data_IF_991070984485
#
_entry.id   IF_991070984485
#
_cell.length_a   1.000
_cell.length_b   1.000
_cell.length_c   1.000
_cell.angle_alpha   90.00
_cell.angle_beta   90.00
_cell.angle_gamma   90.00
#
_symmetry.space_group_name_H-M   'P 1'
#
loop_
_entity.id
_entity.type
_entity.pdbx_description
1 polymer ?
#
# COMPACT_ATOMS: atom_id res chain seq x y z
N UNK A 1 20.04 45.11 -89.57
CA UNK A 1 20.56 43.72 -88.81
C UNK A 1 21.29 43.60 -87.56
N UNK A 2 21.89 44.46 -87.36
CA UNK A 2 22.31 44.85 -85.69
C UNK A 2 21.00 45.26 -84.74
N UNK A 3 19.94 45.78 -85.01
CA UNK A 3 18.66 46.57 -83.88
C UNK A 3 18.01 45.13 -83.94
N UNK A 4 17.99 43.99 -84.82
CA UNK A 4 17.20 42.25 -84.93
C UNK A 4 18.15 41.67 -83.50
N UNK A 5 19.57 41.70 -83.19
CA UNK A 5 20.41 41.00 -82.69
C UNK A 5 20.09 41.34 -81.12
N UNK A 6 20.26 42.95 -80.74
CA UNK A 6 19.71 43.52 -79.68
C UNK A 6 18.65 43.33 -79.07
N UNK A 7 17.70 42.67 -79.72
CA UNK A 7 16.05 42.73 -79.08
C UNK A 7 16.16 40.92 -78.73
N UNK A 8 17.03 40.05 -79.39
CA UNK A 8 17.18 39.12 -79.03
C UNK A 8 18.21 39.12 -77.90
N UNK A 9 19.52 38.95 -77.61
CA UNK A 9 19.72 39.53 -76.37
C UNK A 9 19.13 39.73 -75.08
N UNK A 10 18.18 41.24 -75.28
CA UNK A 10 17.42 41.48 -74.23
C UNK A 10 16.59 40.32 -73.72
N UNK A 11 15.97 39.33 -75.19
CA UNK A 11 15.04 38.77 -74.73
C UNK A 11 15.49 37.41 -73.93
N UNK A 12 16.67 36.91 -74.33
CA UNK A 12 17.15 35.48 -73.80
C UNK A 12 17.65 36.35 -72.15
N UNK A 13 18.52 36.91 -71.97
CA UNK A 13 18.64 37.70 -70.55
C UNK A 13 17.27 38.18 -69.77
N UNK A 14 16.47 38.40 -70.03
CA UNK A 14 15.11 38.43 -69.35
C UNK A 14 14.43 36.93 -68.87
N UNK A 15 14.71 35.83 -69.92
CA UNK A 15 14.23 34.81 -69.78
C UNK A 15 15.53 34.16 -68.76
N UNK A 16 16.50 34.32 -68.30
CA UNK A 16 17.49 33.92 -67.12
C UNK A 16 17.40 34.52 -66.21
N UNK A 17 16.84 35.75 -66.34
CA UNK A 17 16.34 36.50 -64.80
C UNK A 17 15.08 35.59 -64.36
N UNK A 18 14.02 35.18 -64.74
CA UNK A 18 12.64 34.19 -64.43
C UNK A 18 13.24 32.99 -64.29
N UNK A 19 14.32 32.60 -64.60
CA UNK A 19 14.29 31.28 -64.16
C UNK A 19 14.99 30.81 -63.35
N UNK A 20 15.98 31.77 -62.45
CA UNK A 20 16.84 32.67 -61.55
C UNK A 20 16.08 32.43 -60.29
N UNK A 21 14.36 33.08 -60.09
CA UNK A 21 13.98 33.50 -59.21
C UNK A 21 12.57 32.18 -58.85
N UNK A 22 12.13 31.30 -60.04
CA UNK A 22 11.79 30.25 -59.31
C UNK A 22 12.35 29.32 -58.53
N UNK A 23 13.64 29.44 -58.38
CA UNK A 23 14.68 28.39 -57.76
C UNK A 23 14.83 28.68 -56.42
N UNK A 24 14.12 29.70 -55.34
CA UNK A 24 14.46 29.59 -53.99
C UNK A 24 13.12 29.97 -53.22
N UNK A 25 12.23 29.06 -54.07
CA UNK A 25 10.91 28.78 -53.27
C UNK A 25 10.89 27.28 -52.80
N UNK A 26 12.16 27.08 -52.58
CA UNK A 26 12.23 25.48 -50.97
C UNK A 26 11.54 25.81 -49.90
N UNK A 27 10.35 25.94 -49.98
CA UNK A 27 9.82 25.83 -48.61
C UNK A 27 10.15 24.85 -48.00
N UNK A 28 11.25 24.47 -47.36
CA UNK A 28 11.82 24.03 -46.72
C UNK A 28 10.41 24.05 -45.52
N UNK A 29 9.32 23.12 -45.66
CA UNK A 29 8.09 22.72 -45.01
C UNK A 29 8.90 21.89 -43.83
N UNK A 30 9.72 22.02 -43.03
CA UNK A 30 10.28 21.42 -41.77
C UNK A 30 8.74 21.22 -41.15
N UNK A 31 8.62 20.08 -41.76
CA UNK A 31 7.58 19.12 -41.43
C UNK A 31 8.03 18.90 -39.70
N UNK A 32 7.07 20.00 -39.01
CA UNK A 32 7.25 19.73 -37.21
C UNK A 32 6.19 18.71 -36.91
N UNK A 33 7.22 17.71 -37.35
CA UNK A 33 6.61 16.23 -37.01
C UNK A 33 6.61 16.82 -34.98
N UNK A 34 5.75 17.45 -34.51
CA UNK A 34 5.30 17.11 -33.25
C UNK A 34 5.34 15.90 -32.82
N UNK A 35 6.35 14.91 -32.87
CA UNK A 35 5.85 13.84 -31.97
C UNK A 35 5.64 14.21 -31.08
N UNK A 36 3.78 13.60 -30.52
CA UNK A 36 3.62 14.05 -29.52
C UNK A 36 3.78 12.86 -28.65
N UNK A 37 5.00 13.65 -27.56
CA UNK A 37 5.72 12.43 -26.85
C UNK A 37 4.33 12.31 -26.05
N UNK A 38 4.18 10.97 -26.06
CA UNK A 38 3.13 10.16 -25.38
C UNK A 38 3.11 10.43 -23.45
N UNK A 39 2.78 11.05 -23.18
CA UNK A 39 3.17 11.28 -21.82
C UNK A 39 3.18 10.11 -20.73
N UNK A 40 4.01 9.76 -19.68
CA UNK A 40 4.31 8.65 -19.41
C UNK A 40 2.81 8.86 -18.41
N UNK A 41 1.75 7.41 -18.61
CA UNK A 41 0.60 7.18 -17.78
C UNK A 41 0.86 5.88 -16.79
N UNK A 42 0.37 5.37 -15.79
CA UNK A 42 0.58 3.90 -15.38
C UNK A 42 1.51 3.71 -13.84
N UNK A 43 1.57 2.42 -13.94
CA UNK A 43 2.64 1.79 -12.78
C UNK A 43 3.92 1.19 -13.54
N UNK A 44 5.15 2.31 -12.88
CA UNK A 44 6.33 1.61 -13.68
C UNK A 44 7.39 1.45 -11.80
N UNK A 45 8.38 0.51 -12.49
CA UNK A 45 9.36 0.58 -11.34
C UNK A 45 10.57 0.87 -11.98
N UNK A 46 11.10 1.52 -11.19
CA UNK A 46 12.22 2.82 -11.08
C UNK A 46 13.12 2.36 -9.82
N UNK A 47 14.18 1.48 -9.65
CA UNK A 47 15.55 1.99 -8.83
C UNK A 47 14.52 1.02 -7.71
N UNK A 48 14.02 -0.07 -7.91
CA UNK A 48 13.52 -1.20 -6.79
C UNK A 48 12.33 -0.76 -6.66
N UNK A 49 11.74 0.11 -6.60
CA UNK A 49 10.11 1.44 -6.20
C UNK A 49 9.39 1.35 -7.15
N UNK A 50 7.79 1.39 -7.51
CA UNK A 50 6.87 1.59 -7.67
C UNK A 50 6.60 2.97 -7.83
N UNK A 51 6.44 3.61 -8.75
CA UNK A 51 5.87 5.19 -8.90
C UNK A 51 4.30 4.71 -10.01
N UNK A 52 3.66 5.17 -9.94
CA UNK A 52 2.58 6.05 -10.66
C UNK A 52 2.83 6.74 -11.32
N UNK A 53 2.35 7.52 -12.78
CA UNK A 53 2.23 8.78 -13.34
C UNK A 53 0.52 9.00 -13.82
N UNK A 54 0.53 10.44 -14.37
CA UNK A 54 -0.64 10.97 -14.39
C UNK A 54 -0.06 11.44 -15.72
N UNK A 55 -0.55 11.88 -16.95
CA UNK A 55 0.43 12.42 -17.64
C UNK A 55 1.90 13.39 -17.76
N UNK A 56 2.28 12.12 -17.52
CA UNK A 56 4.51 12.36 -17.24
C UNK A 56 4.58 13.38 -15.73
N UNK A 57 3.45 13.38 -14.45
CA UNK A 57 3.62 13.22 -13.35
C UNK A 57 3.55 12.59 -12.33
N UNK A 58 4.41 12.07 -11.53
CA UNK A 58 4.61 11.26 -10.44
C UNK A 58 3.20 11.32 -9.44
N UNK A 59 2.36 10.81 -9.34
CA UNK A 59 1.16 10.87 -7.97
C UNK A 59 1.54 10.79 -6.65
N UNK A 60 1.44 11.53 -5.52
CA UNK A 60 2.03 10.99 -4.27
C UNK A 60 0.89 11.44 -3.33
N UNK A 61 0.77 11.01 -2.28
CA UNK A 61 -0.50 10.94 -0.63
C UNK A 61 -1.69 10.42 -1.71
N UNK A 62 -1.82 9.60 -2.50
CA UNK A 62 -3.29 9.37 -2.93
C UNK A 62 -3.07 7.56 -3.09
N UNK A 63 -3.98 6.90 -3.10
CA UNK A 63 -4.83 5.82 -3.77
C UNK A 63 -4.73 5.20 -4.62
N UNK A 64 -4.30 4.56 -5.57
CA UNK A 64 -4.39 3.83 -6.82
C UNK A 64 -4.90 2.67 -7.16
N UNK A 65 -5.72 1.98 -7.91
CA UNK A 65 -5.67 0.23 -8.42
C UNK A 65 -5.46 0.53 -9.42
N UNK A 66 -4.83 -0.64 -9.91
CA UNK A 66 -3.90 -0.79 -10.69
C UNK A 66 -4.08 -2.56 -10.73
N UNK A 67 -4.89 -2.54 -12.19
CA UNK A 67 -5.23 -4.31 -12.23
C UNK A 67 -5.58 -4.89 -11.25
N UNK A 68 -6.83 -4.27 -10.60
CA UNK A 68 -7.92 -4.96 -9.61
C UNK A 68 -6.41 -4.62 -8.27
N UNK A 69 -5.40 -4.07 -7.78
CA UNK A 69 -4.87 -4.66 -6.77
C UNK A 69 -4.26 -2.72 -6.43
N UNK A 70 -4.44 -2.61 -5.04
CA UNK A 70 -4.80 -1.10 -4.37
C UNK A 70 -3.29 -0.98 -4.41
N UNK A 71 -2.83 0.36 -4.23
CA UNK A 71 -1.57 0.88 -3.90
C UNK A 71 -2.06 2.18 -3.68
N UNK A 72 -0.95 2.61 -2.43
CA UNK A 72 -1.08 3.81 -1.88
C UNK A 72 0.53 4.76 -2.19
N UNK A 73 0.90 5.66 -3.07
CA UNK A 73 1.73 6.64 -2.93
C UNK A 73 1.90 7.36 -1.94
N UNK A 74 3.05 7.28 -1.03
CA UNK A 74 3.77 8.44 -0.42
C UNK A 74 3.90 9.32 -0.28
N UNK A 75 4.19 10.51 0.51
CA UNK A 75 4.77 11.38 0.24
C UNK A 75 5.73 11.10 -0.33
N UNK A 76 6.75 10.50 -0.73
CA UNK A 76 7.93 10.52 -1.64
C UNK A 76 7.57 9.63 -2.95
N UNK A 77 6.35 9.87 -3.67
CA UNK A 77 5.87 9.63 -4.85
C UNK A 77 5.70 8.07 -5.09
N UNK A 78 6.63 6.57 -4.00
CA UNK A 78 6.69 5.87 -4.50
C UNK A 78 5.26 4.77 -3.53
N UNK A 79 4.94 3.76 -4.14
CA UNK A 79 3.77 2.93 -3.62
C UNK A 79 4.56 2.35 -2.14
N UNK A 80 3.81 2.20 -1.25
CA UNK A 80 4.05 2.22 0.31
C UNK A 80 4.17 0.60 0.57
N UNK A 81 4.96 0.29 1.33
CA UNK A 81 5.07 -1.28 1.46
C UNK A 81 5.40 -1.67 3.09
N UNK A 82 4.96 -2.93 3.29
CA UNK A 82 5.04 -3.39 4.89
C UNK A 82 3.81 -2.49 5.15
N UNK A 83 4.09 -2.56 6.81
CA UNK A 83 2.46 -1.45 7.36
C UNK A 83 2.95 -0.09 7.39
N UNK A 84 1.92 0.59 7.46
CA UNK A 84 2.01 1.83 7.28
C UNK A 84 0.47 2.77 7.89
N UNK A 85 0.97 3.86 8.61
CA UNK A 85 -0.29 4.48 9.18
C UNK A 85 -0.78 5.40 8.04
N UNK A 86 -1.73 5.42 7.57
CA UNK A 86 -2.89 6.36 6.80
C UNK A 86 -3.62 6.92 6.86
N UNK A 87 -4.12 8.47 7.85
CA UNK A 87 -4.86 8.88 8.60
C UNK A 87 -5.02 8.64 9.92
N UNK A 88 -5.87 8.06 10.65
CA UNK A 88 -6.17 7.07 11.77
C UNK A 88 -5.98 5.52 11.80
N UNK A 89 -5.84 5.14 10.28
CA UNK A 89 -5.57 3.21 10.29
C UNK A 89 -4.06 3.37 9.63
N UNK A 90 -3.68 1.78 10.50
CA UNK A 90 -2.77 1.35 9.88
C UNK A 90 -2.88 0.40 8.60
N UNK A 91 -2.56 -0.06 7.40
CA UNK A 91 -2.96 -0.77 6.39
C UNK A 91 -1.22 -1.90 6.13
N UNK A 92 -1.50 -2.64 4.92
CA UNK A 92 -0.21 -3.68 5.19
C UNK A 92 -0.12 -3.97 3.62
N UNK A 93 1.10 -3.97 3.28
CA UNK A 93 1.13 -3.86 2.04
C UNK A 93 2.26 -4.87 1.68
N UNK A 94 1.86 -5.62 0.59
CA UNK A 94 3.43 -6.61 0.18
C UNK A 94 4.68 -5.92 -0.21
N UNK A 95 5.46 -6.46 -0.47
CA UNK A 95 7.04 -5.91 -1.07
C UNK A 95 6.70 -5.06 -2.39
N UNK A 96 5.70 -5.40 -2.68
CA UNK A 96 5.40 -4.43 -4.19
C UNK A 96 4.79 -3.30 -4.21
N UNK A 97 4.57 -3.07 -2.93
CA UNK A 97 3.73 -2.06 -3.26
C UNK A 97 1.53 -2.26 -2.84
N UNK A 98 1.50 -3.60 -3.20
CA UNK A 98 0.13 -4.12 -3.04
C UNK A 98 -0.79 -4.27 -1.77
N UNK A 99 -1.56 -3.96 -1.60
CA UNK A 99 -2.72 -3.65 -0.20
C UNK A 99 -3.06 -5.13 0.19
N UNK A 100 -2.65 -5.48 1.02
CA UNK A 100 -3.16 -7.45 1.59
C UNK A 100 -4.57 -7.00 1.96
N UNK A 101 -5.45 -6.66 1.36
CA UNK A 101 -7.11 -6.64 1.27
C UNK A 101 -7.31 -7.95 1.11
N UNK A 102 -8.18 -8.44 1.01
CA UNK A 102 -8.94 -9.91 0.58
C UNK A 102 -10.54 -10.04 1.02
N UNK A 103 -10.74 -11.00 0.67
CA UNK A 103 -12.66 -11.46 1.16
C UNK A 103 -12.74 -12.10 2.59
N UNK A 104 -11.65 -12.61 3.39
CA UNK A 104 -11.62 -12.33 4.54
C UNK A 104 -10.59 -12.41 5.50
N UNK A 105 -10.73 -12.07 6.65
CA UNK A 105 -8.94 -11.97 7.37
C UNK A 105 -8.45 -13.26 7.41
N UNK A 106 -7.04 -12.82 7.60
CA UNK A 106 -6.06 -13.98 7.37
C UNK A 106 -4.82 -13.64 7.79
N UNK A 107 -3.95 -14.50 8.17
CA UNK A 107 -2.19 -14.26 8.51
C UNK A 107 -1.89 -13.77 6.84
N UNK A 108 -1.00 -13.13 7.13
CA UNK A 108 -0.02 -12.25 5.97
C UNK A 108 1.31 -12.23 6.43
N UNK A 109 2.01 -12.90 5.43
CA UNK A 109 3.73 -12.23 5.92
C UNK A 109 4.40 -11.64 4.75
N UNK A 110 5.21 -10.73 5.04
CA UNK A 110 6.24 -9.50 4.65
C UNK A 110 7.04 -9.48 5.34
N UNK A 111 8.17 -9.96 4.19
CA UNK A 111 9.58 -10.09 4.70
C UNK A 111 9.61 -11.15 5.99
N UNK A 112 10.33 -10.29 7.17
CA UNK A 112 10.31 -10.51 8.13
C UNK A 112 9.17 -10.94 9.57
N UNK A 113 8.31 -10.25 8.66
CA UNK A 113 7.00 -9.28 9.43
C UNK A 113 5.89 -10.43 9.23
N UNK A 114 5.22 -11.06 10.22
CA UNK A 114 4.15 -11.64 9.97
C UNK A 114 2.58 -10.97 10.77
N UNK A 115 1.71 -10.61 10.03
CA UNK A 115 0.31 -9.67 10.74
C UNK A 115 -1.46 -10.63 10.41
N UNK A 116 -1.97 -10.23 11.24
CA UNK A 116 -3.54 -11.02 11.21
C UNK A 116 -4.04 -9.81 10.22
N UNK A 117 -4.19 -9.77 9.06
CA UNK A 117 -5.41 -8.72 8.65
C UNK A 117 -6.77 -9.05 8.30
N UNK A 118 -7.75 -8.05 8.30
CA UNK A 118 -8.80 -8.03 7.94
C UNK A 118 -9.11 -8.12 6.50
N UNK A 119 -10.51 -7.83 5.60
CA UNK A 119 -10.51 -7.91 4.75
C UNK A 119 -10.55 -6.78 3.90
N UNK A 120 -10.01 -5.42 4.54
CA UNK A 120 -9.82 -4.23 4.18
C UNK A 120 -8.05 -4.16 4.44
N UNK A 121 -7.64 -5.04 4.62
CA UNK A 121 -5.78 -4.84 4.88
C UNK A 121 -5.32 -4.36 5.97
N UNK A 122 -6.58 -3.67 6.82
CA UNK A 122 -6.04 -3.79 8.31
C UNK A 122 -5.43 -4.45 9.31
N UNK A 123 -4.46 -4.42 9.95
CA UNK A 123 -4.11 -5.24 11.02
C UNK A 123 -4.14 -5.47 12.27
N UNK A 124 -4.56 -6.70 12.80
CA UNK A 124 -5.23 -6.76 14.31
C UNK A 124 -3.81 -6.23 15.66
N UNK A 125 -4.27 -6.03 16.70
CA UNK A 125 -3.40 -5.59 17.49
C UNK A 125 -3.99 -6.43 18.59
N UNK A 126 -2.81 -6.26 19.75
CA UNK A 126 -3.06 -7.36 20.92
C UNK A 126 -3.37 -8.85 20.63
N UNK A 127 -3.65 -9.22 22.31
CA UNK A 127 -3.15 -10.60 22.47
C UNK A 127 -4.93 -11.41 21.32
N UNK A 128 -4.58 -12.42 20.62
CA UNK A 128 -5.10 -12.70 18.88
C UNK A 128 -4.68 -14.42 19.32
N UNK A 129 -6.68 -14.89 19.55
CA UNK A 129 -6.98 -16.27 19.47
C UNK A 129 -7.40 -16.54 18.14
N UNK A 130 -7.01 -16.95 17.39
CA UNK A 130 -7.04 -16.99 15.68
C UNK A 130 -7.52 -18.39 15.50
N UNK A 131 -8.61 -18.77 14.59
CA UNK A 131 -8.88 -19.92 13.93
C UNK A 131 -8.07 -21.43 13.92
N UNK A 132 -6.83 -21.25 13.69
CA UNK A 132 -5.90 -22.28 14.50
C UNK A 132 -6.02 -22.85 15.61
N UNK A 133 -6.58 -21.87 16.83
CA UNK A 133 -6.36 -22.34 17.86
C UNK A 133 -5.03 -21.65 18.81
N UNK A 134 -3.99 -21.05 17.89
CA UNK A 134 -2.90 -20.59 18.40
C UNK A 134 -3.03 -19.14 18.71
N UNK A 135 -2.58 -19.12 20.14
CA UNK A 135 -2.66 -17.61 20.78
C UNK A 135 -0.94 -16.84 20.18
N UNK A 136 -1.83 -15.50 20.13
CA UNK A 136 -0.74 -14.64 19.38
C UNK A 136 -1.11 -13.58 19.86
N UNK A 137 0.39 -12.58 19.76
CA UNK A 137 0.96 -11.05 20.28
C UNK A 137 0.85 -10.36 19.25
N UNK A 138 0.31 -9.06 18.72
CA UNK A 138 0.62 -7.95 17.75
C UNK A 138 0.81 -6.82 18.11
N UNK A 139 2.12 -6.38 17.89
CA UNK A 139 2.61 -4.88 18.78
C UNK A 139 1.61 -3.72 18.07
N UNK A 140 1.24 -2.70 18.45
CA UNK A 140 1.24 -1.20 18.16
C UNK A 140 1.01 -1.06 16.37
N UNK A 141 1.83 -1.61 15.51
CA UNK A 141 1.63 -1.69 14.19
C UNK A 141 1.24 -3.39 14.01
N UNK A 142 0.81 -4.36 14.60
CA UNK A 142 -0.30 -5.27 14.13
C UNK A 142 1.18 -6.84 13.54
N UNK A 143 2.62 -6.32 13.84
CA UNK A 143 3.13 -7.05 13.65
C UNK A 143 3.22 -8.19 14.92
N UNK A 144 3.53 -9.45 14.42
CA UNK A 144 3.16 -10.78 15.37
C UNK A 144 4.46 -10.37 16.21
N UNK A 145 4.77 -10.78 17.35
CA UNK A 145 5.96 -11.29 18.34
C UNK A 145 6.50 -12.18 17.96
N UNK A 146 7.34 -12.41 17.65
CA UNK A 146 8.38 -13.58 17.27
C UNK A 146 9.46 -14.13 17.79
N UNK A 147 9.93 -15.42 18.41
CA UNK A 147 11.19 -15.54 18.86
C UNK A 147 11.65 -14.32 20.59
N UNK A 148 10.25 -13.87 20.85
CA UNK A 148 9.82 -13.06 22.17
C UNK A 148 9.03 -13.77 23.39
N UNK A 149 9.68 -13.41 24.58
CA UNK A 149 8.62 -13.90 25.86
C UNK A 149 7.62 -12.23 26.00
N UNK A 150 6.80 -12.14 26.63
CA UNK A 150 5.52 -11.95 27.35
C UNK A 150 4.65 -11.85 27.94
N UNK A 151 4.76 -11.09 29.48
CA UNK A 151 3.59 -12.06 30.39
C UNK A 151 4.19 -13.73 30.27
N UNK A 152 5.27 -14.13 30.50
CA UNK A 152 5.84 -15.21 30.86
C UNK A 152 5.96 -16.11 29.80
N UNK A 153 4.85 -15.93 28.44
CA UNK A 153 4.27 -16.45 27.26
C UNK A 153 5.24 -16.53 26.27
N UNK A 154 6.23 -17.77 25.87
CA UNK A 154 6.98 -17.37 24.96
C UNK A 154 6.45 -18.14 23.61
N UNK A 155 6.84 -16.92 22.36
CA UNK A 155 6.55 -16.92 20.78
C UNK A 155 7.51 -17.65 19.63
N UNK A 156 7.17 -18.44 19.54
CA UNK A 156 8.26 -19.17 18.07
C UNK A 156 8.17 -18.38 17.22
N UNK A 157 8.85 -18.94 16.50
CA UNK A 157 9.65 -18.23 14.95
C UNK A 157 8.26 -17.65 14.21
N UNK A 158 7.06 -18.58 14.46
CA UNK A 158 5.96 -18.44 13.45
C UNK A 158 4.84 -17.04 14.30
N UNK A 159 5.28 -16.63 15.53
CA UNK A 159 4.47 -16.11 16.14
C UNK A 159 3.57 -16.81 17.36
N UNK A 160 3.61 -17.93 17.54
CA UNK A 160 2.36 -18.74 17.60
C UNK A 160 3.03 -19.22 19.73
N UNK A 161 2.17 -18.50 20.02
CA UNK A 161 2.65 -19.16 21.82
C UNK A 161 2.71 -20.12 21.76
N UNK A 162 3.81 -20.56 22.61
CA UNK A 162 4.37 -21.57 22.98
C UNK A 162 3.53 -22.30 24.16
N UNK A 163 3.26 -23.79 24.43
CA UNK A 163 1.99 -24.11 25.65
C UNK A 163 3.10 -24.37 27.12
N UNK A 164 1.91 -23.44 27.87
CA UNK A 164 2.74 -23.80 29.40
C UNK A 164 1.22 -23.21 29.80
N UNK A 165 1.39 -22.83 31.11
CA UNK A 165 0.05 -22.27 32.05
C UNK A 165 -0.26 -21.37 32.43
N UNK A 166 0.86 -20.02 31.39
CA UNK A 166 0.63 -18.89 31.50
C UNK A 166 -0.60 -18.58 29.98
N UNK A 167 -0.42 -19.58 28.98
CA UNK A 167 -0.60 -19.20 27.72
C UNK A 167 -2.16 -19.73 27.98
N UNK A 168 -2.31 -21.28 29.00
CA UNK A 168 -3.11 -21.56 29.14
C UNK A 168 -4.44 -20.84 30.09
N UNK A 169 -4.45 -20.03 30.77
CA UNK A 169 -4.39 -19.08 31.68
C UNK A 169 -5.38 -17.65 31.14
N UNK A 170 -4.33 -17.68 29.56
CA UNK A 170 -4.53 -16.43 29.17
C UNK A 170 -6.13 -16.99 27.77
N UNK A 171 -5.61 -18.14 27.48
CA UNK A 171 -7.09 -18.22 26.73
C UNK A 171 -8.19 -18.83 27.55
N UNK A 172 -8.41 -19.38 28.63
CA UNK A 172 -9.18 -18.97 29.62
C UNK A 172 -9.88 -17.71 29.71
N UNK A 173 -8.81 -17.06 30.04
CA UNK A 173 -9.25 -15.91 30.43
C UNK A 173 -9.77 -14.72 28.83
N UNK A 174 -9.13 -14.61 28.03
CA UNK A 174 -9.96 -14.70 26.53
C UNK A 174 -11.43 -15.02 26.17
N UNK A 175 -11.12 -16.78 26.48
CA UNK A 175 -12.80 -17.12 26.58
C UNK A 175 -13.77 -16.70 26.99
N UNK A 176 -13.27 -16.06 28.51
CA UNK A 176 -14.53 -16.02 29.36
C UNK A 176 -14.72 -14.18 29.03
N UNK A 177 -14.15 -13.65 28.85
CA UNK A 177 -14.09 -12.06 28.01
C UNK A 177 -14.81 -12.07 26.66
N UNK A 178 -14.70 -13.07 25.85
CA UNK A 178 -15.70 -13.31 24.70
C UNK A 178 -17.51 -14.03 25.11
N UNK A 179 -17.37 -14.28 26.19
CA UNK A 179 -18.96 -15.42 26.46
C UNK A 179 -19.38 -14.15 26.78
N UNK A 180 -18.90 -13.16 28.18
CA UNK A 180 -19.65 -12.27 28.80
C UNK A 180 -19.41 -11.13 27.89
N UNK A 181 -18.95 -10.68 26.56
CA UNK A 181 -19.10 -9.13 25.74
C UNK A 181 -19.73 -9.60 25.03
N UNK A 182 -19.74 -8.54 23.70
CA UNK A 182 -20.38 -8.33 22.98
C UNK A 182 -19.70 -7.29 22.24
N UNK A 183 -19.59 -6.90 20.37
CA UNK A 183 -19.36 -6.62 19.91
C UNK A 183 -20.22 -5.22 19.74
N UNK A 184 -20.98 -4.90 20.47
CA UNK A 184 -21.83 -3.60 20.20
C UNK A 184 -21.52 -2.66 21.59
N UNK A 185 -21.22 -3.56 22.60
CA UNK A 185 -20.56 -2.82 24.40
C UNK A 185 -19.62 -1.73 24.18
N UNK A 186 -20.03 -0.91 24.88
CA UNK A 186 -19.01 0.42 25.01
C UNK A 186 -18.32 -0.20 25.65
N UNK A 187 -16.64 0.59 26.32
CA UNK A 187 -15.85 -0.31 27.23
C UNK A 187 -15.71 -0.12 28.64
N UNK A 188 -17.00 0.83 29.11
CA UNK A 188 -17.65 1.12 30.11
C UNK A 188 -18.57 -0.32 30.35
N UNK A 189 -19.78 -0.66 29.75
CA UNK A 189 -20.14 -1.66 29.74
C UNK A 189 -19.34 -3.40 29.91
N UNK A 190 -18.36 -3.68 29.18
CA UNK A 190 -17.09 -4.70 28.88
C UNK A 190 -16.92 -4.60 30.55
N UNK A 191 -15.95 -3.53 30.92
CA UNK A 191 -15.10 -3.45 32.02
C UNK A 191 -16.36 -3.87 33.49
N UNK A 192 -17.42 -3.31 33.41
CA UNK A 192 -18.83 -3.65 33.81
C UNK A 192 -18.96 -5.15 33.75
N UNK A 193 -18.92 -6.24 32.52
CA UNK A 193 -19.15 -7.29 32.24
C UNK A 193 -18.06 -8.32 33.08
N UNK A 194 -17.13 -7.79 33.41
CA UNK A 194 -16.03 -8.44 33.17
C UNK A 194 -15.77 -8.64 34.94
N UNK A 195 -16.49 -6.86 35.69
CA UNK A 195 -16.45 -6.87 36.88
C UNK A 195 -17.22 -8.06 37.70
N UNK A 196 -18.76 -8.19 37.13
CA UNK A 196 -19.69 -8.54 37.37
C UNK A 196 -19.29 -10.38 37.57
N UNK A 197 -18.86 -10.23 36.36
CA UNK A 197 -18.09 -12.50 36.26
C UNK A 197 -17.02 -12.79 37.77
N UNK A 198 -16.48 -11.29 37.79
CA UNK A 198 -15.50 -11.49 38.90
C UNK A 198 -15.99 -11.88 39.92
N UNK A 199 -17.04 -11.12 40.68
CA UNK A 199 -17.81 -10.94 41.74
C UNK A 199 -18.79 -12.11 41.79
N UNK A 200 -19.35 -12.33 40.89
CA UNK A 200 -20.26 -13.56 40.74
C UNK A 200 -19.72 -15.43 40.93
N UNK A 201 -18.07 -15.24 40.36
CA UNK A 201 -17.58 -16.73 40.32
C UNK A 201 -16.51 -16.55 41.27
N UNK A 202 -15.84 -16.03 42.17
CA UNK A 202 -14.75 -15.65 42.87
C UNK A 202 -15.21 -15.91 44.83
N UNK A 203 -15.16 -16.57 45.32
CA UNK A 203 -15.39 -17.06 46.66
C UNK A 203 -14.14 -16.46 47.51
N UNK A 204 -14.44 -15.98 48.93
CA UNK A 204 -13.42 -14.90 49.65
C UNK A 204 -13.27 -16.15 50.45
N UNK A 205 -11.88 -16.89 50.49
CA UNK A 205 -11.67 -18.55 51.00
C UNK A 205 -11.48 -17.65 52.08
N UNK A 206 -11.79 -17.69 53.06
CA UNK A 206 -11.98 -17.52 54.43
C UNK A 206 -10.85 -18.62 55.21
N UNK A 207 -9.87 -19.16 54.36
CA UNK A 207 -8.88 -20.34 54.96
C UNK A 207 -8.13 -19.49 55.63
N UNK A 208 -7.78 -19.27 57.09
CA UNK A 208 -6.72 -19.24 57.37
C UNK A 208 -5.30 -19.09 56.86
N UNK A 209 -4.28 -18.73 56.59
CA UNK A 209 -2.87 -19.06 56.62
C UNK A 209 -2.72 -19.05 57.81
N UNK A 210 -1.96 -19.68 58.29
CA UNK A 210 -1.19 -19.79 60.09
C UNK A 210 -0.03 -18.85 59.38
#
# INVERSE_FOLDING_TARGET
>A
MKRLKLFFMAMVMLFAVQICTVSVTCETQAATTTATVKKKTGLYREKGKYYYYTKGRKIRNQWKTVKGKRYYFGPKYYALTYHNKIGSRIYVFDTAGRLLNGKTSRIVNVGKYSYYVNKYGNPSKGWLCLPDRNLYYADSWGRFYKNRTLEGIRFNGKGQAVKNDMRSLKLHCIGVVQNITRSGMSKSQKLQACWSYVINNTYYSSAYYP
#
